data_IF_908510530740
#
_entry.id   IF_908510530740
#
_cell.length_a   1.000
_cell.length_b   1.000
_cell.length_c   1.000
_cell.angle_alpha   90.00
_cell.angle_beta   90.00
_cell.angle_gamma   90.00
#
_symmetry.space_group_name_H-M   'P 1'
#
loop_
_entity.id
_entity.type
_entity.pdbx_description
1 polymer ?
#
# COMPACT_ATOMS: atom_id res chain seq x y z
N UNK A 1 -3.77 6.00 12.06
CA UNK A 1 -4.64 6.05 11.21
C UNK A 1 -5.49 4.78 11.19
N UNK A 2 -6.73 4.87 11.40
CA UNK A 2 -7.81 3.81 11.83
C UNK A 2 -8.34 3.32 10.42
N UNK A 3 -8.88 2.25 10.31
CA UNK A 3 -9.10 1.61 9.29
C UNK A 3 -10.41 2.47 8.32
N UNK A 4 -10.84 2.99 8.82
CA UNK A 4 -11.84 3.53 8.34
C UNK A 4 -11.59 5.02 7.75
N UNK A 5 -10.50 6.02 8.34
CA UNK A 5 -9.49 7.00 7.86
C UNK A 5 -8.44 6.87 6.90
N UNK A 6 -7.77 5.58 6.63
CA UNK A 6 -7.25 4.79 5.48
C UNK A 6 -8.44 4.72 4.84
N UNK A 7 -9.26 4.28 4.29
CA UNK A 7 -10.54 4.14 3.66
C UNK A 7 -10.95 5.20 2.96
N UNK A 8 -11.59 6.22 3.45
CA UNK A 8 -11.69 7.34 2.99
C UNK A 8 -10.80 8.53 2.67
N UNK A 9 -9.21 8.20 3.21
CA UNK A 9 -8.50 8.32 2.03
C UNK A 9 -8.41 8.15 0.96
N UNK A 10 -8.29 6.45 0.69
CA UNK A 10 -8.25 6.29 -0.44
C UNK A 10 -9.12 6.39 -1.78
N UNK A 11 -10.72 5.50 -0.67
CA UNK A 11 -11.66 6.70 -1.60
C UNK A 11 -11.52 8.01 -2.36
N UNK A 12 -11.43 9.18 -1.56
CA UNK A 12 -11.14 10.42 -1.87
C UNK A 12 -9.81 10.77 -3.02
N UNK A 13 -8.51 9.70 -2.92
CA UNK A 13 -7.57 10.12 -4.11
C UNK A 13 -7.65 8.83 -5.06
N UNK A 14 -8.63 7.72 -5.38
CA UNK A 14 -8.55 6.59 -6.08
C UNK A 14 -9.08 7.26 -7.53
N UNK A 15 -9.91 8.15 -8.19
CA UNK A 15 -10.00 8.65 -9.32
C UNK A 15 -8.70 10.48 -9.58
N UNK A 16 -8.29 10.55 -8.41
CA UNK A 16 -7.27 11.64 -8.93
C UNK A 16 -5.96 10.72 -9.82
N UNK A 17 -5.58 11.71 -10.45
CA UNK A 17 -3.91 11.16 -11.47
C UNK A 17 -2.82 11.42 -10.40
N UNK A 18 -2.88 10.66 -9.10
CA UNK A 18 -1.72 10.85 -8.15
C UNK A 18 -0.77 9.84 -8.92
N UNK A 19 0.46 10.50 -8.62
CA UNK A 19 1.79 10.13 -8.98
C UNK A 19 2.85 9.85 -7.69
N UNK A 20 2.50 9.72 -6.50
CA UNK A 20 3.06 9.42 -5.20
C UNK A 20 1.61 9.69 -4.13
N UNK A 21 2.14 8.70 -3.42
CA UNK A 21 1.34 8.70 -2.07
C UNK A 21 1.97 7.91 -0.45
N UNK A 22 2.78 9.03 0.18
CA UNK A 22 2.88 8.87 1.14
C UNK A 22 2.16 8.39 2.51
N UNK A 23 2.00 7.47 3.24
CA UNK A 23 1.38 7.26 4.21
C UNK A 23 2.27 6.60 5.07
N UNK A 24 3.38 6.35 4.93
CA UNK A 24 4.23 6.17 5.92
C UNK A 24 4.16 6.44 7.41
N UNK A 25 4.55 5.57 8.38
CA UNK A 25 4.38 5.87 9.93
C UNK A 25 2.73 6.57 10.43
N UNK A 26 2.40 6.19 9.60
CA UNK A 26 0.52 6.33 9.81
C UNK A 26 0.08 5.18 11.07
N UNK A 27 1.22 4.67 11.37
CA UNK A 27 0.68 3.43 12.53
C UNK A 27 -1.10 2.88 12.31
N UNK A 28 -1.26 2.65 10.98
CA UNK A 28 -2.50 2.62 10.61
C UNK A 28 -2.90 1.29 9.74
N UNK A 29 -1.69 0.92 9.17
CA UNK A 29 -1.79 -0.13 8.27
C UNK A 29 -2.15 -1.36 8.68
N UNK A 30 -2.78 -1.99 9.68
CA UNK A 30 -3.52 -2.86 10.60
C UNK A 30 -4.52 -4.25 9.90
N UNK A 31 -5.16 -4.72 10.19
CA UNK A 31 -5.21 -5.67 9.34
C UNK A 31 -6.28 -5.15 8.23
N UNK A 32 -6.91 -5.56 7.38
CA UNK A 32 -7.07 -5.58 6.17
C UNK A 32 -7.18 -4.31 5.31
N UNK A 33 -5.86 -3.59 6.04
CA UNK A 33 -5.63 -2.58 4.69
C UNK A 33 -5.03 -2.92 3.47
N UNK A 34 -4.46 -4.24 3.73
CA UNK A 34 -3.00 -4.38 2.38
C UNK A 34 -4.54 -4.64 0.99
N UNK A 35 -5.59 -5.15 1.46
CA UNK A 35 -6.66 -5.26 0.61
C UNK A 35 -7.10 -3.77 0.18
N UNK A 36 -7.49 -2.39 0.67
CA UNK A 36 -7.77 -1.37 0.04
C UNK A 36 -6.41 -0.84 -0.81
N UNK A 37 -4.78 -1.16 0.25
CA UNK A 37 -4.04 -0.76 -0.70
C UNK A 37 -4.09 -1.72 -2.42
N UNK A 38 -4.26 -2.73 -2.29
CA UNK A 38 -3.82 -3.20 -3.48
C UNK A 38 -4.99 -3.29 -4.31
N UNK A 39 -6.65 -2.84 -4.16
CA UNK A 39 -7.41 -1.76 -4.54
C UNK A 39 -7.06 -0.63 -5.39
N UNK A 40 -5.92 0.42 -4.62
CA UNK A 40 -5.80 1.37 -5.16
C UNK A 40 -4.71 0.97 -6.27
N UNK A 41 -3.65 0.11 -6.14
CA UNK A 41 -2.75 0.09 -7.16
C UNK A 41 -3.26 -0.25 -8.32
N UNK A 42 -4.09 -1.43 -8.52
CA UNK A 42 -4.85 -1.87 -9.59
C UNK A 42 -5.76 -0.52 -10.23
N UNK A 43 -6.55 0.11 -9.20
CA UNK A 43 -7.12 1.36 -9.87
C UNK A 43 -6.74 2.51 -10.40
N UNK A 44 -5.71 3.02 -10.24
CA UNK A 44 -4.64 4.21 -10.31
C UNK A 44 -3.29 3.53 -11.34
N UNK A 45 -3.58 4.01 -12.66
CA UNK A 45 -2.64 4.05 -13.51
C UNK A 45 -1.64 4.93 -13.49
N UNK A 46 -1.64 5.97 -12.65
CA UNK A 46 -0.41 7.02 -12.54
C UNK A 46 0.50 7.22 -11.53
N UNK A 47 0.13 5.98 -10.47
CA UNK A 47 0.52 5.79 -9.08
C UNK A 47 2.24 5.24 -9.19
N UNK A 48 2.85 6.11 -9.47
CA UNK A 48 4.28 5.20 -9.68
C UNK A 48 5.10 5.12 -8.29
N UNK A 49 4.85 6.30 -7.27
CA UNK A 49 5.29 6.08 -5.57
C UNK A 49 4.53 5.81 -4.92
N UNK A 50 4.78 4.89 -4.13
CA UNK A 50 4.19 4.29 -2.89
C UNK A 50 4.77 4.10 -1.60
N UNK A 51 4.81 4.64 -0.78
CA UNK A 51 5.67 4.96 0.94
C UNK A 51 4.36 4.27 1.60
N UNK A 52 5.03 3.06 2.06
CA UNK A 52 4.39 2.31 3.34
C UNK A 52 5.00 2.35 4.52
N UNK A 53 6.23 2.64 4.66
CA UNK A 53 6.82 2.30 5.17
C UNK A 53 6.64 2.31 6.92
N UNK A 54 6.98 1.94 8.12
CA UNK A 54 7.04 1.91 9.65
C UNK A 54 5.36 1.95 9.87
N UNK A 55 4.68 1.20 9.21
CA UNK A 55 3.32 1.14 9.66
C UNK A 55 2.44 -0.23 10.35
N UNK A 56 3.63 -0.79 10.73
CA UNK A 56 3.33 -2.35 11.61
C UNK A 56 2.30 -3.27 10.72
N UNK A 57 2.29 -3.01 9.66
CA UNK A 57 1.81 -4.25 8.36
C UNK A 57 1.82 -5.74 8.73
N UNK A 58 1.07 -6.38 8.71
CA UNK A 58 1.18 -7.98 9.10
C UNK A 58 1.95 -8.36 7.43
N UNK A 59 2.90 -10.05 7.72
CA UNK A 59 3.23 -10.55 6.48
C UNK A 59 1.89 -10.94 5.41
N UNK A 60 0.67 -11.07 6.22
CA UNK A 60 -0.29 -11.42 5.13
C UNK A 60 -0.80 -10.56 4.42
N UNK A 61 -1.20 -8.76 4.97
CA UNK A 61 -1.03 -7.62 4.09
C UNK A 61 -0.01 -6.84 3.29
N UNK A 62 1.32 -7.46 3.64
CA UNK A 62 1.96 -7.38 2.72
C UNK A 62 2.10 -8.04 1.16
N UNK A 63 2.00 -9.25 1.25
CA UNK A 63 1.20 -10.05 0.41
C UNK A 63 0.68 -9.75 -0.56
N UNK A 64 -0.70 -9.00 -0.14
CA UNK A 64 -1.56 -8.62 -0.77
C UNK A 64 -1.33 -7.54 -1.53
N UNK A 65 -0.26 -6.60 -1.06
CA UNK A 65 0.22 -5.35 -1.96
C UNK A 65 1.15 -5.95 -2.69
N UNK A 66 2.33 -6.60 -2.70
CA UNK A 66 3.23 -7.47 -3.57
C UNK A 66 2.47 -8.10 -5.31
N UNK A 67 1.22 -8.79 -4.80
CA UNK A 67 0.45 -9.05 -5.62
C UNK A 67 -0.07 -8.30 -6.18
N UNK A 68 -0.89 -6.90 -5.85
CA UNK A 68 -1.43 -6.09 -6.34
C UNK A 68 -0.19 -5.84 -7.40
N UNK A 69 0.88 -4.92 -7.08
CA UNK A 69 1.92 -5.00 -7.52
C UNK A 69 2.57 -5.64 -8.62
N UNK A 70 2.77 -6.96 -8.54
CA UNK A 70 2.79 -7.80 -9.68
C UNK A 70 1.92 -7.69 -10.85
N UNK A 71 0.75 -7.55 -10.46
CA UNK A 71 -0.18 -7.60 -11.39
C UNK A 71 -0.15 -6.20 -12.09
N UNK A 72 0.19 -4.71 -11.63
CA UNK A 72 -0.10 -3.73 -11.81
C UNK A 72 1.73 -2.83 -11.67
N UNK A 73 2.26 -2.95 -12.96
CA UNK A 73 3.37 -2.17 -13.23
C UNK A 73 3.13 -0.69 -13.42
N UNK A 74 2.41 -0.09 -12.95
CA UNK A 74 2.31 1.23 -12.63
C UNK A 74 3.19 1.78 -11.67
N UNK A 75 3.30 0.92 -10.52
CA UNK A 75 4.06 1.39 -8.85
C UNK A 75 5.74 1.06 -9.79
N UNK A 76 6.32 1.80 -9.78
CA UNK A 76 8.22 1.81 -10.08
C UNK A 76 8.77 1.91 -8.56
N UNK A 77 8.14 2.35 -7.53
CA UNK A 77 8.71 2.63 -6.65
C UNK A 77 8.06 2.32 -5.15
N UNK A 78 8.57 1.15 -4.43
CA UNK A 78 7.64 0.74 -3.37
C UNK A 78 8.29 0.59 -2.20
N UNK A 79 8.10 1.41 -1.00
CA UNK A 79 8.93 1.57 -0.34
C UNK A 79 7.97 0.16 1.41
N UNK A 80 8.61 -0.21 1.79
CA UNK A 80 7.91 -1.19 2.84
C UNK A 80 8.68 -0.87 4.41
N UNK A 81 10.09 -0.73 4.39
CA UNK A 81 11.03 -1.10 5.30
C UNK A 81 9.86 -0.42 6.88
N UNK A 82 10.77 -1.47 7.45
CA UNK A 82 9.90 -1.12 9.44
C UNK A 82 8.40 -1.97 8.86
N UNK A 83 8.23 -2.87 8.36
CA UNK A 83 7.07 -3.59 8.27
C UNK A 83 7.90 -5.01 8.85
N UNK A 84 6.81 -5.98 8.96
CA UNK A 84 6.94 -7.47 9.18
C UNK A 84 5.99 -8.05 7.81
N UNK A 85 7.39 -8.12 7.13
CA UNK A 85 7.72 -8.58 5.24
C UNK A 85 8.05 -10.13 5.51
N UNK A 86 8.07 -10.81 6.86
CA UNK A 86 8.30 -12.24 6.97
C UNK A 86 9.57 -12.31 6.79
N UNK A 87 9.94 -14.18 7.08
CA UNK A 87 11.35 -14.25 6.47
C UNK A 87 11.52 -15.06 4.94
N UNK A 88 10.29 -14.45 4.33
CA UNK A 88 10.24 -15.40 3.19
C UNK A 88 10.99 -14.36 2.08
N UNK A 89 11.73 -14.02 1.98
CA UNK A 89 12.64 -13.26 0.88
C UNK A 89 11.31 -12.75 -0.25
N UNK A 90 11.08 -11.95 -0.41
CA UNK A 90 10.00 -11.33 -1.38
C UNK A 90 10.75 -10.40 -2.31
N UNK A 91 11.74 -10.99 -3.02
CA UNK A 91 12.80 -10.12 -4.33
C UNK A 91 11.38 -10.24 -5.33
#
# INVERSE_FOLDING_TARGET
MTHEGLKALLDGVKDHKLTSLNIGWSRGLESNSGKLIAELIQTSKTLTHLNLSCNNSKEAEIKLILEAVKIDNSVLHLVLCGNNIGTTGYI
#
